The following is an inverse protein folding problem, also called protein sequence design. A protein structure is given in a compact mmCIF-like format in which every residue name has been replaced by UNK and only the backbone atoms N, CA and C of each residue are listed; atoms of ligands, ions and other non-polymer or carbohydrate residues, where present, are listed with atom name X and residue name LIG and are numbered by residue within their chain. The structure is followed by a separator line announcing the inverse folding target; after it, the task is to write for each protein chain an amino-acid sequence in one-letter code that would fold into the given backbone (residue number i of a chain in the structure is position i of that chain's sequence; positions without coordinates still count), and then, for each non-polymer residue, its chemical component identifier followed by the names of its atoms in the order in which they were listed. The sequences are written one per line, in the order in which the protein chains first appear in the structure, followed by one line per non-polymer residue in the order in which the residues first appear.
data_IF_066595488580
#
_entry.id   IF_066595488580
#
_cell.length_a   1.000
_cell.length_b   1.000
_cell.length_c   1.000
_cell.angle_alpha   90.00
_cell.angle_beta   90.00
_cell.angle_gamma   90.00
#
_symmetry.space_group_name_H-M   'P 1'
#
loop_
_entity.id
_entity.type
_entity.pdbx_description
1 polymer ?
#
# COMPACT_ATOMS: atom_id res chain seq x y z
N UNK A 1 -14.57 -0.64 10.68
CA UNK A 1 -13.41 0.48 11.14
C UNK A 1 -13.26 1.68 10.27
N UNK A 2 -12.70 2.41 11.34
CA UNK A 2 -13.46 3.79 11.52
C UNK A 2 -12.27 4.76 10.86
N UNK A 3 -11.06 4.05 10.61
CA UNK A 3 -9.73 4.50 9.87
C UNK A 3 -8.19 3.78 9.53
N UNK A 4 -7.41 3.74 8.67
CA UNK A 4 -6.62 2.86 8.89
C UNK A 4 -5.18 3.42 8.54
N UNK A 5 -4.02 3.21 8.56
CA UNK A 5 -2.77 3.41 8.20
C UNK A 5 -2.07 2.35 7.43
N UNK A 6 -1.73 2.60 5.84
CA UNK A 6 -0.78 1.60 5.30
C UNK A 6 0.35 2.23 5.36
N UNK A 7 1.16 1.82 6.07
CA UNK A 7 2.59 2.35 6.07
C UNK A 7 3.42 1.38 4.87
N UNK A 8 4.17 2.02 3.73
CA UNK A 8 5.19 0.67 2.98
C UNK A 8 4.30 -0.67 2.25
N UNK A 9 3.33 0.51 1.47
CA UNK A 9 2.35 -1.01 1.54
C UNK A 9 3.35 -1.86 0.56
N UNK A 10 3.46 -3.18 0.66
CA UNK A 10 3.46 -4.08 0.44
C UNK A 10 2.72 -5.04 -0.66
N UNK A 11 3.19 -5.71 -1.80
CA UNK A 11 2.12 -6.35 -2.81
C UNK A 11 1.35 -6.16 -3.87
N UNK A 12 1.74 -4.66 -3.64
CA UNK A 12 0.62 -3.30 -4.27
C UNK A 12 1.50 -3.52 -5.73
N UNK A 13 0.14 -3.64 -6.93
CA UNK A 13 0.61 -3.34 -8.24
C UNK A 13 1.86 -4.25 -8.65
N UNK A 14 1.21 -5.50 -8.64
CA UNK A 14 2.12 -6.45 -9.22
C UNK A 14 3.17 -6.83 -10.05
N UNK A 15 2.08 -6.12 -11.33
CA UNK A 15 3.51 -6.07 -12.94
C UNK A 15 4.38 -5.12 -12.87
N UNK A 16 4.31 -3.90 -12.20
CA UNK A 16 5.16 -3.09 -11.88
C UNK A 16 6.19 -3.54 -10.96
N UNK A 17 6.13 -4.05 -9.81
CA UNK A 17 6.92 -4.46 -8.49
C UNK A 17 7.67 -5.58 -9.30
N UNK A 18 7.13 -6.42 -10.31
CA UNK A 18 7.73 -7.37 -10.80
C UNK A 18 8.90 -6.53 -11.89
N UNK A 19 7.99 -5.53 -12.50
CA UNK A 19 9.24 -5.17 -13.76
C UNK A 19 10.64 -4.37 -12.87
N UNK A 20 10.05 -4.00 -11.72
CA UNK A 20 11.23 -2.84 -11.00
C UNK A 20 12.06 -3.91 -9.85
N UNK A 21 11.61 -5.01 -9.51
CA UNK A 21 12.43 -5.47 -8.51
C UNK A 21 12.91 -6.63 -9.04
N UNK A 22 14.35 -7.22 -8.09
CA UNK A 22 14.75 -8.07 -8.01
C UNK A 22 14.62 -9.54 -7.34
N UNK A 23 13.96 -8.99 -6.13
CA UNK A 23 13.91 -9.68 -4.48
C UNK A 23 12.68 -10.43 -4.74
N UNK A 24 12.69 -11.00 -3.69
CA UNK A 24 11.80 -11.69 -3.01
C UNK A 24 10.24 -10.63 -3.08
N UNK A 25 9.15 -11.16 -3.01
CA UNK A 25 8.63 -12.60 -3.77
C UNK A 25 8.71 -12.62 -5.36
N UNK A 26 9.21 -10.65 -5.63
CA UNK A 26 8.96 -10.63 -7.40
C UNK A 26 10.18 -11.69 -8.57
N UNK A 27 10.88 -12.32 -7.91
CA UNK A 27 12.07 -12.60 -8.67
C UNK A 27 11.44 -14.27 -8.78
N UNK A 28 10.55 -14.66 -7.98
CA UNK A 28 9.96 -15.83 -8.08
C UNK A 28 8.76 -16.01 -9.23
N UNK A 29 7.83 -14.89 -8.93
CA UNK A 29 7.37 -14.57 -10.03
C UNK A 29 7.89 -14.54 -11.23
N UNK A 30 8.93 -13.57 -11.66
CA UNK A 30 9.55 -13.46 -12.75
C UNK A 30 10.33 -14.66 -13.50
N UNK A 31 10.37 -15.91 -12.00
CA UNK A 31 11.49 -16.71 -13.19
C UNK A 31 10.07 -17.96 -13.28
N UNK A 32 9.00 -17.86 -12.71
CA UNK A 32 8.03 -18.91 -12.97
C UNK A 32 7.58 -18.08 -14.80
N UNK A 33 7.40 -16.87 -14.57
CA UNK A 33 7.27 -16.08 -16.02
C UNK A 33 7.48 -16.92 -17.54
N UNK A 34 9.09 -16.50 -17.19
CA UNK A 34 10.03 -16.85 -17.92
C UNK A 34 10.58 -18.39 -17.99
N UNK A 35 9.65 -19.52 -17.22
CA UNK A 35 9.85 -21.14 -17.19
C UNK A 35 8.97 -20.94 -18.18
N UNK A 36 7.43 -19.74 -18.16
CA UNK A 36 6.12 -20.75 -18.62
C UNK A 36 5.75 -19.86 -19.19
N UNK A 37 6.28 -19.07 -20.21
CA UNK A 37 5.99 -18.03 -21.11
C UNK A 37 4.26 -17.97 -21.14
N UNK A 38 3.66 -19.18 -21.97
CA UNK A 38 2.20 -19.72 -22.48
C UNK A 38 1.47 -19.44 -20.97
N UNK A 39 1.79 -19.18 -19.93
CA UNK A 39 1.06 -18.99 -18.64
C UNK A 39 1.36 -17.94 -18.10
N UNK A 40 1.81 -16.65 -18.56
CA UNK A 40 1.67 -15.65 -17.69
C UNK A 40 1.37 -14.42 -17.28
N UNK A 41 0.21 -14.72 -18.43
CA UNK A 41 -1.22 -13.77 -18.12
C UNK A 41 -2.09 -14.24 -16.89
N UNK A 42 -1.87 -15.86 -17.18
CA UNK A 42 -2.85 -16.53 -16.39
C UNK A 42 -2.33 -16.29 -14.66
N UNK A 43 -1.17 -16.29 -14.69
CA UNK A 43 -0.32 -15.74 -13.64
C UNK A 43 -0.74 -14.09 -12.81
N UNK A 44 -0.42 -13.37 -13.96
CA UNK A 44 -1.14 -12.28 -13.59
C UNK A 44 -2.56 -12.07 -12.94
N UNK A 45 -3.27 -12.61 -14.10
CA UNK A 45 -4.59 -12.87 -13.54
C UNK A 45 -4.98 -13.61 -12.25
N UNK A 46 -4.23 -14.78 -11.93
CA UNK A 46 -4.18 -14.97 -10.60
C UNK A 46 -4.19 -13.83 -9.49
N UNK A 47 -2.53 -13.35 -9.84
CA UNK A 47 -2.01 -12.31 -8.95
C UNK A 47 -2.87 -10.87 -8.45
N UNK A 48 -3.96 -10.35 -9.56
CA UNK A 48 -5.16 -9.60 -9.27
C UNK A 48 -5.84 -10.03 -7.74
N UNK A 49 -6.11 -11.05 -7.78
CA UNK A 49 -6.64 -11.30 -6.14
C UNK A 49 -5.92 -11.21 -5.21
N UNK A 50 -4.92 -10.85 -4.98
CA UNK A 50 -3.75 -10.65 -3.79
C UNK A 50 -3.48 -9.19 -4.01
N UNK A 51 -3.40 -8.64 -5.24
CA UNK A 51 -2.81 -7.11 -5.17
C UNK A 51 -3.88 -6.15 -4.13
N UNK A 52 -3.17 -5.22 -3.53
CA UNK A 52 -4.05 -4.51 -2.51
C UNK A 52 -4.77 -3.74 -3.25
N UNK A 53 -3.76 -2.95 -4.53
CA UNK A 53 -4.41 -2.01 -6.17
C UNK A 53 -6.04 -2.24 -6.00
N UNK A 54 -6.46 -3.53 -6.16
CA UNK A 54 -7.30 -4.02 -6.87
C UNK A 54 -8.74 -4.02 -5.70
N UNK A 55 -8.12 -3.74 -4.35
CA UNK A 55 -9.04 -3.60 -3.14
C UNK A 55 -9.32 -2.46 -2.21
N UNK A 56 -8.22 -1.33 -3.00
CA UNK A 56 -8.21 -0.25 -2.40
C UNK A 56 -9.84 0.66 -2.57
N UNK A 57 -10.28 0.54 -3.85
CA UNK A 57 -11.37 0.54 -4.09
C UNK A 57 -12.51 0.79 -2.94
N UNK A 58 -12.67 -0.33 -2.78
CA UNK A 58 -13.58 -1.00 -1.26
C UNK A 58 -13.70 -0.51 -0.14
N UNK A 59 -12.17 0.23 0.27
CA UNK A 59 -12.15 0.55 1.26
C UNK A 59 -12.81 2.38 1.52
N UNK A 60 -13.70 2.44 2.60
CA UNK A 60 -14.57 3.74 2.51
C UNK A 60 -14.21 4.46 3.95
N UNK A 61 -13.59 3.57 4.91
CA UNK A 61 -12.74 4.51 5.59
C UNK A 61 -11.69 5.48 5.94
N UNK A 62 -11.66 6.40 6.28
CA UNK A 62 -10.33 7.65 6.06
C UNK A 62 -9.13 6.60 6.12
N UNK A 63 -8.16 6.80 5.26
CA UNK A 63 -7.36 6.18 5.13
C UNK A 63 -5.74 6.61 5.26
N UNK A 64 -4.76 6.83 5.63
CA UNK A 64 -3.37 7.33 5.66
C UNK A 64 -2.76 6.44 4.33
N UNK A 65 -1.66 6.56 3.13
CA UNK A 65 -0.66 6.01 2.92
C UNK A 65 1.05 6.86 3.43
N UNK A 66 1.22 5.61 3.73
CA UNK A 66 3.12 6.09 3.85
C UNK A 66 3.77 5.34 3.00
N UNK A 67 4.71 6.95 2.36
CA UNK A 67 6.01 6.09 1.62
C UNK A 67 7.39 6.88 1.65
N UNK A 68 8.21 5.61 1.50
CA UNK A 68 9.47 6.66 1.62
C UNK A 68 10.18 6.56 0.12
N UNK A 69 10.82 7.44 -0.30
CA UNK A 69 11.02 7.63 -1.73
C UNK A 69 12.46 6.95 -1.82
N UNK A 70 13.00 6.67 -1.25
CA UNK A 70 14.22 5.61 -0.92
C UNK A 70 13.61 4.29 -0.54
N UNK A 71 13.03 3.78 -1.09
CA UNK A 71 12.17 1.75 -0.21
C UNK A 71 12.75 1.53 -1.50
N UNK A 72 13.56 1.04 -1.32
CA UNK A 72 14.12 -0.68 -2.30
C UNK A 72 13.50 -2.14 -1.94
N UNK A 73 11.97 -1.54 -0.96
CA UNK A 73 11.51 -3.42 -0.96
C UNK A 73 9.96 -2.75 -1.14
N UNK A 74 9.58 -1.82 -1.10
CA UNK A 74 8.56 -1.35 -1.03
C UNK A 74 8.46 0.04 -2.52
N UNK A 75 8.58 -0.35 -3.49
CA UNK A 75 8.92 0.80 -4.61
C UNK A 75 7.79 1.72 -4.44
N UNK A 76 8.17 3.30 -4.55
CA UNK A 76 7.69 4.43 -4.13
C UNK A 76 5.69 4.26 -5.34
N UNK A 77 6.55 4.35 -6.38
CA UNK A 77 5.37 3.97 -7.48
C UNK A 77 4.33 2.86 -7.50
N UNK A 78 4.50 1.66 -6.29
CA UNK A 78 3.57 0.61 -6.04
C UNK A 78 2.61 0.94 -5.58
N UNK A 79 3.40 2.12 -3.76
CA UNK A 79 2.71 2.65 -2.77
C UNK A 79 1.47 3.69 -3.49
N UNK A 80 2.11 4.27 -4.28
CA UNK A 80 1.26 5.74 -4.92
C UNK A 80 0.27 4.85 -5.59
N UNK A 81 0.21 3.39 -6.26
CA UNK A 81 -0.80 3.33 -7.36
C UNK A 81 -2.07 2.64 -5.99
N UNK A 82 -1.25 2.27 -5.16
CA UNK A 82 -2.56 1.85 -3.88
C UNK A 82 -3.14 3.29 -3.25
N UNK A 83 -2.06 4.09 -3.28
CA UNK A 83 -3.03 5.47 -2.19
C UNK A 83 -3.95 6.04 -3.32
N UNK A 84 -3.79 5.83 -5.01
CA UNK A 84 -4.78 6.34 -6.20
C UNK A 84 -5.68 5.57 -5.92
N UNK A 85 -5.56 4.00 -6.01
CA UNK A 85 -6.82 3.73 -5.91
C UNK A 85 -7.74 3.95 -5.10
N UNK A 86 -7.20 3.72 -3.66
CA UNK A 86 -8.43 4.69 -2.50
C UNK A 86 -9.03 5.64 -3.07
N UNK A 87 -10.63 5.44 -3.28
CA UNK A 87 -12.07 6.31 -3.55
C UNK A 87 -12.27 7.16 -2.35
N UNK A 88 -12.13 6.77 -0.88
CA UNK A 88 -12.89 7.36 0.11
C UNK A 88 -11.70 8.79 0.57
N UNK A 89 -11.83 9.03 1.75
CA UNK A 89 -10.86 10.24 2.29
C UNK A 89 -9.73 9.31 2.64
N UNK A 90 -8.95 10.12 1.91
CA UNK A 90 -7.10 9.74 2.27
C UNK A 90 -6.25 10.72 2.09
N UNK A 91 -4.99 10.60 3.21
CA UNK A 91 -3.88 11.37 3.40
C UNK A 91 -2.77 10.60 2.61
N UNK A 92 -1.63 11.63 2.35
CA UNK A 92 -0.11 11.29 1.38
C UNK A 92 0.61 11.49 2.66
N UNK A 93 1.22 10.82 3.04
CA UNK A 93 2.45 11.19 3.58
C UNK A 93 3.68 10.28 2.75
N UNK A 94 4.59 11.36 2.51
CA UNK A 94 5.87 11.15 1.52
C UNK A 94 6.95 11.21 2.93
N UNK A 95 8.17 10.41 2.57
CA UNK A 95 9.17 10.31 3.80
C UNK A 95 10.16 10.47 2.51
N UNK A 96 10.89 11.54 2.02
CA UNK A 96 12.09 11.89 1.14
C UNK A 96 13.29 11.00 1.09
N UNK A 97 13.67 11.42 2.81
CA UNK A 97 15.16 10.70 2.81
C UNK A 97 14.83 9.27 3.82
N UNK A 98 14.03 8.79 3.27
CA UNK A 98 14.08 7.11 3.82
C UNK A 98 13.52 5.97 3.03
N UNK A 99 14.31 4.97 3.62
CA UNK A 99 14.14 3.68 2.89
C UNK A 99 12.93 2.96 3.23
N UNK A 100 13.06 1.50 2.97
CA UNK A 100 11.72 0.67 4.41
C UNK A 100 11.73 1.00 5.24
N UNK A 101 10.52 1.29 5.92
CA UNK A 101 10.85 1.24 7.63
C UNK A 101 11.13 2.25 8.55
N UNK A 102 12.16 3.25 7.94
CA UNK A 102 13.57 3.94 8.24
C UNK A 102 13.02 5.45 8.99
N UNK A 103 11.60 5.81 8.21
CA UNK A 103 11.07 7.46 8.77
C UNK A 103 10.92 7.19 10.11
N UNK A 104 11.82 8.06 10.51
CA UNK A 104 11.57 8.41 12.39
C UNK A 104 10.53 8.40 13.10
N UNK A 105 10.11 9.73 12.25
CA UNK A 105 8.61 10.36 12.76
C UNK A 105 7.51 9.34 11.88
N UNK A 106 7.43 8.24 11.58
CA UNK A 106 6.29 7.74 11.37
C UNK A 106 5.76 7.11 12.35
N UNK A 107 6.08 6.49 13.28
CA UNK A 107 5.14 5.77 14.23
C UNK A 107 4.49 6.80 15.29
N UNK A 108 5.46 7.62 15.43
CA UNK A 108 4.67 9.15 16.36
C UNK A 108 3.82 9.37 15.46
N UNK A 109 3.47 9.79 14.07
CA UNK A 109 2.50 10.53 13.05
C UNK A 109 1.31 9.42 13.19
N UNK A 110 1.81 7.92 12.75
CA UNK A 110 0.76 7.04 12.57
C UNK A 110 -0.26 6.91 14.09
N UNK A 111 0.76 6.71 14.85
CA UNK A 111 -0.21 6.81 16.50
C UNK A 111 -1.31 7.91 16.79
N UNK A 112 -0.24 9.28 16.46
CA UNK A 112 -1.40 10.77 16.65
C UNK A 112 -2.58 10.57 15.65
N UNK A 113 -2.02 10.27 14.34
CA UNK A 113 -3.36 10.17 13.47
C UNK A 113 -4.84 9.16 13.88
N UNK A 114 -4.61 7.96 14.15
CA UNK A 114 -5.50 6.89 14.91
C UNK A 114 -5.80 7.54 16.09
N UNK A 115 -5.06 7.92 17.03
CA UNK A 115 -6.02 8.36 18.06
C UNK A 115 -7.05 9.97 17.90
N UNK A 116 -6.47 10.52 17.04
CA UNK A 116 -7.70 11.56 16.16
C UNK A 116 -9.09 10.57 15.76
N UNK A 117 -8.78 9.67 14.79
CA UNK A 117 -9.96 9.14 13.88
C UNK A 117 -10.90 8.89 15.50
N UNK A 118 -9.96 7.52 16.52
CA UNK A 118 -10.67 6.83 17.38
C UNK A 118 -11.33 8.26 18.27
N UNK A 119 -11.15 9.45 18.48
CA UNK A 119 -12.01 10.55 19.30
C UNK A 119 -12.89 10.81 18.58
N UNK A 120 -12.76 11.11 17.40
CA UNK A 120 -13.64 11.99 16.16
C UNK A 120 -15.31 10.69 15.86
N UNK A 121 -14.75 9.34 16.57
CA UNK A 121 -16.05 8.41 16.42
C UNK A 121 -16.58 8.85 17.23
N UNK A 122 -15.93 9.06 18.70
CA UNK A 122 -16.49 8.78 20.03
C UNK A 122 -17.30 10.56 19.88
N UNK A 123 -16.93 11.09 19.56
CA UNK A 123 -17.45 12.71 19.67
C UNK A 123 -18.38 12.59 18.63
N UNK A 124 -18.51 11.99 17.37
CA UNK A 124 -19.58 12.26 16.40
C UNK A 124 -20.64 11.10 16.42
N UNK A 125 -20.93 10.55 17.65
CA UNK A 125 -22.03 9.86 18.00
C UNK A 125 -23.07 10.67 18.84
N UNK A 126 -22.86 11.34 19.09
CA UNK A 126 -23.74 12.28 19.96
C UNK A 126 -24.50 13.21 19.53
N UNK A 127 -25.05 13.07 17.70
CA UNK A 127 -26.06 13.96 17.27
C UNK A 127 -27.00 13.21 16.31
N UNK A 128 -27.91 12.13 17.22
CA UNK A 128 -29.66 12.10 16.58
C UNK A 128 -30.12 11.92 17.22
#
# INVERSE_FOLDING_TARGET
IKGGVAGYPFLCCYPESMRMLRSYPYDELNCYARANPGHSQQMLATLRYYDAVNFAPGIKCPMVVGIALEDEVCPPGTGYAAYQALTGSKELWLFPDSGHGNAHEYPAKETAWLEQQITKSLTGGYND
#
